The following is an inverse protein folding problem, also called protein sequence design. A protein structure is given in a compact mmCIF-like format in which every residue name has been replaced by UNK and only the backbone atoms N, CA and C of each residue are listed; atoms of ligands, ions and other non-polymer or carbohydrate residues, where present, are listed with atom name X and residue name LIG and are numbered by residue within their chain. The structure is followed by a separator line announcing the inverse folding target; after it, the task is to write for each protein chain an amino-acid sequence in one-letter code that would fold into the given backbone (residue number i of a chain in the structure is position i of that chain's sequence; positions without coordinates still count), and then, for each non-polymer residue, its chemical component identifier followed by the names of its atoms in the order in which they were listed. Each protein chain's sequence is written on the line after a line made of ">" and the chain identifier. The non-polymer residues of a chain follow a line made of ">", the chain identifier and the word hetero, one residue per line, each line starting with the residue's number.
data_IF_783171191692
#
_entry.id   IF_783171191692
#
_cell.length_a   1.000
_cell.length_b   1.000
_cell.length_c   1.000
_cell.angle_alpha   90.00
_cell.angle_beta   90.00
_cell.angle_gamma   90.00
#
_symmetry.space_group_name_H-M   'P 1'
#
loop_
_entity.id
_entity.type
_entity.pdbx_description
1 polymer ?
#
# COMPACT_ATOMS: atom_id res chain seq x y z
N UNK A 1 3.91 6.56 23.91
CA UNK A 1 5.24 6.29 23.60
C UNK A 1 5.49 4.62 23.91
N UNK A 2 6.21 4.41 22.95
CA UNK A 2 7.23 3.20 22.80
C UNK A 2 8.15 3.17 21.45
N UNK A 3 8.88 4.08 21.44
CA UNK A 3 10.01 4.16 19.97
C UNK A 3 11.08 4.12 20.61
N UNK A 4 11.49 2.51 21.02
CA UNK A 4 13.02 2.56 21.29
C UNK A 4 13.63 1.67 20.21
N UNK A 5 14.68 2.30 19.72
CA UNK A 5 15.39 1.69 18.38
C UNK A 5 16.65 0.65 19.43
N UNK A 6 16.10 -0.47 20.03
CA UNK A 6 17.30 -1.01 20.72
C UNK A 6 16.89 -2.57 20.12
N UNK A 7 17.84 -3.02 19.19
CA UNK A 7 18.13 -4.01 18.47
C UNK A 7 18.15 -5.35 19.50
N UNK A 8 17.12 -6.38 19.06
CA UNK A 8 17.18 -7.94 19.78
C UNK A 8 18.58 -8.19 20.24
N UNK A 9 18.83 -9.03 21.67
CA UNK A 9 20.12 -9.54 22.06
C UNK A 9 20.50 -10.45 20.75
N UNK A 10 22.11 -10.51 19.89
CA UNK A 10 22.35 -11.67 19.68
C UNK A 10 22.00 -12.99 19.44
N UNK A 11 21.73 -13.56 20.66
CA UNK A 11 21.53 -14.68 21.17
C UNK A 11 19.81 -14.85 21.01
N UNK A 12 18.93 -14.40 20.82
CA UNK A 12 17.69 -14.20 20.50
C UNK A 12 17.46 -14.17 19.24
N UNK A 13 18.20 -12.94 18.16
CA UNK A 13 18.27 -13.52 16.87
C UNK A 13 18.62 -15.04 16.44
N UNK A 14 19.40 -15.37 17.01
CA UNK A 14 20.25 -16.65 16.62
C UNK A 14 19.37 -17.95 16.81
N UNK A 15 18.57 -17.60 17.80
CA UNK A 15 17.77 -18.79 18.32
C UNK A 15 16.35 -19.08 17.25
N UNK A 16 15.98 -17.29 16.99
CA UNK A 16 14.59 -17.27 16.09
C UNK A 16 15.32 -17.90 14.87
N UNK A 17 16.35 -17.62 14.53
CA UNK A 17 16.66 -18.08 13.04
C UNK A 17 17.15 -19.53 12.76
N UNK A 18 16.96 -20.50 14.06
CA UNK A 18 17.58 -21.56 13.94
C UNK A 18 15.84 -22.29 14.03
N UNK A 19 14.81 -21.45 14.69
CA UNK A 19 13.77 -22.28 14.99
C UNK A 19 12.88 -22.09 13.74
N UNK A 20 13.09 -21.13 12.91
CA UNK A 20 12.70 -20.88 11.35
C UNK A 20 13.11 -21.76 10.09
N UNK A 21 14.71 -22.45 10.80
CA UNK A 21 15.57 -23.56 9.50
C UNK A 21 16.07 -22.37 8.88
N UNK A 22 16.53 -21.39 8.95
CA UNK A 22 17.57 -20.63 8.50
C UNK A 22 18.63 -20.69 9.09
N UNK A 23 19.20 -22.40 9.59
CA UNK A 23 20.70 -22.77 9.58
C UNK A 23 21.64 -22.27 8.46
N UNK A 24 21.27 -23.18 7.20
CA UNK A 24 22.10 -22.25 6.14
C UNK A 24 22.63 -20.83 5.88
N UNK A 25 21.99 -20.28 6.55
CA UNK A 25 22.00 -18.79 6.31
C UNK A 25 22.34 -17.86 7.47
N UNK A 26 22.75 -18.21 8.86
CA UNK A 26 22.95 -18.46 9.94
C UNK A 26 23.91 -17.11 9.96
N UNK A 27 24.86 -17.56 9.42
CA UNK A 27 26.29 -16.98 9.48
C UNK A 27 25.82 -15.44 8.75
N UNK A 28 25.41 -15.53 7.48
CA UNK A 28 25.17 -14.51 6.63
C UNK A 28 24.13 -13.60 7.14
N UNK A 29 23.41 -13.68 7.99
CA UNK A 29 21.99 -12.95 9.18
C UNK A 29 23.04 -12.38 10.15
N UNK A 30 23.70 -12.99 11.08
CA UNK A 30 24.39 -12.75 11.65
C UNK A 30 25.34 -11.87 11.59
N UNK A 31 26.13 -11.67 10.59
CA UNK A 31 27.04 -10.87 10.08
C UNK A 31 26.64 -9.34 9.91
N UNK A 32 25.26 -9.21 8.82
CA UNK A 32 24.29 -8.28 8.77
C UNK A 32 24.10 -7.79 10.18
N UNK A 33 23.62 -8.44 11.26
CA UNK A 33 23.07 -8.26 12.46
C UNK A 33 24.26 -7.34 13.00
N UNK A 34 25.29 -7.59 13.23
CA UNK A 34 26.64 -7.18 13.71
C UNK A 34 27.19 -6.07 13.12
N UNK A 35 26.51 -5.64 11.87
CA UNK A 35 27.28 -4.27 11.24
C UNK A 35 25.89 -3.32 11.59
N UNK A 36 24.80 -3.78 12.03
CA UNK A 36 23.71 -3.13 12.45
C UNK A 36 23.84 -2.48 13.84
N UNK A 37 24.52 -3.48 14.42
CA UNK A 37 24.54 -3.69 15.95
C UNK A 37 25.72 -2.73 16.64
N UNK A 38 26.53 -2.30 15.83
CA UNK A 38 27.69 -1.03 15.91
C UNK A 38 27.38 0.17 16.07
N UNK A 39 26.69 0.61 15.44
CA UNK A 39 25.45 1.63 15.59
C UNK A 39 26.16 3.20 14.13
N UNK A 40 25.84 4.05 13.91
CA UNK A 40 26.79 4.83 13.78
C UNK A 40 27.63 6.07 14.69
N UNK A 41 28.76 5.84 14.22
CA UNK A 41 30.07 6.45 15.25
C UNK A 41 29.38 7.81 15.63
N UNK A 42 29.22 8.81 16.85
CA UNK A 42 28.94 9.70 17.27
C UNK A 42 29.46 10.85 16.37
N UNK A 43 28.99 11.64 15.84
CA UNK A 43 29.11 12.76 15.32
C UNK A 43 29.45 13.88 16.36
N UNK A 44 30.26 14.03 16.83
CA UNK A 44 30.85 15.19 17.34
C UNK A 44 29.45 16.53 17.10
N UNK A 45 28.72 17.01 18.00
CA UNK A 45 27.99 18.01 17.28
C UNK A 45 28.80 19.23 17.08
N UNK A 46 29.19 19.97 15.82
CA UNK A 46 29.90 21.34 15.38
C UNK A 46 28.69 22.27 16.63
N UNK A 47 29.21 23.02 17.10
CA UNK A 47 28.84 24.13 17.95
C UNK A 47 28.23 25.28 17.46
N UNK A 48 27.03 25.38 17.31
CA UNK A 48 25.73 26.27 16.95
C UNK A 48 26.06 27.70 16.79
N UNK A 49 27.24 28.12 15.56
CA UNK A 49 27.43 29.72 15.41
C UNK A 49 26.25 30.25 15.31
N UNK A 50 26.17 31.46 15.63
CA UNK A 50 24.98 32.59 16.26
C UNK A 50 23.78 32.92 15.23
N UNK A 51 22.53 32.80 15.71
CA UNK A 51 21.28 32.69 14.47
C UNK A 51 21.54 34.71 14.64
N UNK A 52 21.00 35.15 13.18
CA UNK A 52 20.60 36.97 13.27
C UNK A 52 19.07 37.11 13.72
N UNK A 53 19.35 38.19 14.32
CA UNK A 53 17.76 38.61 15.27
C UNK A 53 16.40 38.51 14.20
N UNK A 54 15.42 38.14 14.88
CA UNK A 54 13.92 38.21 14.02
C UNK A 54 13.66 39.59 13.67
N UNK A 55 13.05 40.37 12.80
CA UNK A 55 12.05 41.48 12.73
C UNK A 55 11.09 40.69 13.17
N UNK A 56 10.20 41.88 13.70
CA UNK A 56 9.02 42.28 14.15
C UNK A 56 7.15 41.58 12.59
N UNK A 57 6.56 40.55 13.11
CA UNK A 57 5.95 40.17 12.09
C UNK A 57 4.43 40.79 12.73
N UNK A 58 3.83 41.62 11.97
CA UNK A 58 2.48 42.09 12.34
C UNK A 58 1.22 41.12 12.37
N UNK A 59 0.55 41.22 12.97
CA UNK A 59 -0.49 40.49 13.48
C UNK A 59 -1.71 40.82 12.45
N UNK A 60 -2.17 39.76 11.75
CA UNK A 60 -3.82 39.98 11.23
C UNK A 60 -4.58 39.50 12.35
N UNK A 61 -4.96 40.53 12.64
CA UNK A 61 -6.63 40.12 13.63
C UNK A 61 -7.89 40.01 12.44
N UNK A 62 -9.14 39.02 13.09
CA UNK A 62 -10.15 39.47 12.85
C UNK A 62 -10.86 37.78 11.94
N UNK A 63 -11.34 36.72 13.23
CA UNK A 63 -12.12 35.88 12.94
C UNK A 63 -13.25 35.92 12.82
N UNK A 64 -13.90 36.11 11.33
CA UNK A 64 -15.21 36.57 11.39
C UNK A 64 -16.29 35.06 10.95
N UNK A 65 -16.75 34.55 11.90
CA UNK A 65 -17.57 32.81 11.71
C UNK A 65 -18.97 33.80 10.93
N UNK A 66 -19.00 33.16 10.12
CA UNK A 66 -20.34 32.45 9.55
C UNK A 66 -21.09 31.04 9.00
N UNK A 67 -22.01 31.26 9.81
CA UNK A 67 -22.93 30.63 9.83
C UNK A 67 -23.71 29.03 8.65
N UNK A 68 -23.47 27.91 9.03
CA UNK A 68 -24.42 27.13 8.46
C UNK A 68 -25.50 27.28 8.31
N UNK A 69 -25.82 27.04 6.81
CA UNK A 69 -27.75 27.12 6.78
C UNK A 69 -28.00 25.61 6.45
N UNK A 70 -29.31 24.99 6.71
CA UNK A 70 -29.70 23.77 7.24
C UNK A 70 -30.44 23.65 5.50
N UNK A 71 -30.77 22.51 5.26
CA UNK A 71 -32.10 22.42 4.11
C UNK A 71 -31.49 21.38 3.12
N UNK A 72 -31.94 20.24 3.12
CA UNK A 72 -33.30 19.99 3.90
C UNK A 72 -33.67 18.62 3.26
N UNK A 73 -34.26 17.64 4.14
CA UNK A 73 -35.23 16.77 4.28
C UNK A 73 -35.59 16.02 2.39
N UNK A 74 -35.57 14.95 2.12
CA UNK A 74 -36.01 14.10 1.85
C UNK A 74 -36.05 12.88 1.66
N UNK A 75 -36.99 11.80 2.58
CA UNK A 75 -36.82 10.46 1.96
C UNK A 75 -38.00 9.82 1.16
N UNK A 76 -37.28 9.32 0.50
CA UNK A 76 -38.62 8.10 0.09
C UNK A 76 -38.09 7.03 -0.07
N UNK A 77 -38.64 6.36 0.86
CA UNK A 77 -39.06 4.58 0.87
C UNK A 77 -40.00 3.93 -0.17
N UNK A 78 -38.97 3.09 -0.99
CA UNK A 78 -39.97 2.01 -1.53
C UNK A 78 -39.46 0.70 -1.12
N UNK A 79 -40.63 0.10 -0.88
CA UNK A 79 -40.59 -1.56 -0.22
C UNK A 79 -41.38 -1.92 -1.84
N UNK A 80 -40.67 -2.82 -1.77
CA UNK A 80 -40.67 -3.50 -3.35
C UNK A 80 -40.76 -5.47 -2.49
N UNK A 81 -41.81 -5.73 -1.96
CA UNK A 81 -41.36 -7.15 -1.44
C UNK A 81 -42.52 -8.14 -2.32
N UNK A 82 -42.39 -9.25 -2.97
CA UNK A 82 -43.18 -10.17 -3.72
C UNK A 82 -42.41 -11.16 -3.24
N UNK A 83 -43.19 -12.29 -2.93
CA UNK A 83 -43.24 -13.49 -2.48
C UNK A 83 -42.17 -14.89 -3.29
N UNK A 84 -42.24 -15.69 -2.65
CA UNK A 84 -41.81 -16.91 -2.48
C UNK A 84 -42.32 -18.07 -4.18
N UNK A 85 -41.47 -18.93 -4.36
CA UNK A 85 -42.00 -20.74 -4.27
C UNK A 85 -40.68 -21.02 -4.61
N UNK A 86 -39.90 -22.20 -3.49
CA UNK A 86 -39.30 -23.22 -3.76
C UNK A 86 -39.91 -24.94 -4.50
N UNK A 87 -38.88 -25.85 -4.04
CA UNK A 87 -37.50 -26.15 -4.68
C UNK A 87 -37.49 -27.71 -5.34
N UNK A 88 -36.45 -27.89 -5.90
CA UNK A 88 -35.79 -28.80 -6.38
C UNK A 88 -34.41 -29.14 -6.25
N UNK A 89 -34.24 -30.14 -5.46
CA UNK A 89 -33.09 -31.54 -5.30
C UNK A 89 -33.15 -32.01 -6.37
N UNK A 90 -32.26 -32.84 -6.92
CA UNK A 90 -31.90 -33.88 -7.10
C UNK A 90 -30.65 -34.19 -7.93
N UNK A 91 -29.35 -34.66 -7.04
CA UNK A 91 -28.67 -35.38 -7.24
C UNK A 91 -27.52 -35.45 -8.51
N UNK A 92 -26.52 -35.89 -8.40
CA UNK A 92 -25.52 -36.77 -9.03
C UNK A 92 -24.32 -36.48 -9.69
N UNK A 93 -23.22 -35.81 -9.17
CA UNK A 93 -22.22 -35.60 -9.34
C UNK A 93 -20.80 -35.58 -8.55
N UNK A 94 -20.65 -37.44 -8.23
CA UNK A 94 -19.14 -37.57 -7.73
C UNK A 94 -18.05 -36.52 -8.18
N UNK A 95 -17.62 -35.62 -8.39
CA UNK A 95 -16.52 -34.85 -8.69
C UNK A 95 -15.17 -34.73 -6.94
N UNK A 96 -15.01 -36.36 -7.00
CA UNK A 96 -13.66 -35.68 -5.59
C UNK A 96 -13.49 -34.30 -5.47
N UNK A 97 -13.26 -33.73 -4.01
CA UNK A 97 -13.52 -32.57 -3.83
C UNK A 97 -11.71 -32.14 -4.13
N UNK A 98 -11.03 -31.38 -5.30
CA UNK A 98 -9.35 -30.77 -4.72
C UNK A 98 -9.30 -30.48 -3.81
N UNK A 99 -8.37 -31.65 -2.34
CA UNK A 99 -7.86 -30.52 -1.55
C UNK A 99 -7.46 -29.73 -1.36
N UNK A 100 -7.60 -28.69 -0.27
CA UNK A 100 -6.88 -27.29 -0.28
C UNK A 100 -5.53 -27.24 -1.02
N UNK A 101 -5.21 -25.94 -1.92
CA UNK A 101 -4.50 -26.32 -2.64
C UNK A 101 -3.58 -25.10 -1.49
N UNK A 102 -2.77 -25.74 -1.12
CA UNK A 102 -1.99 -24.45 -0.31
C UNK A 102 -1.99 -23.37 -0.77
N UNK A 103 -2.39 -22.24 -0.18
CA UNK A 103 -2.09 -20.92 -0.48
C UNK A 103 -0.77 -20.72 0.06
N UNK A 104 -0.15 -20.41 -1.17
CA UNK A 104 1.39 -19.89 -1.05
C UNK A 104 1.88 -19.13 -1.10
N UNK A 105 2.92 -18.24 -0.34
CA UNK A 105 2.67 -17.02 0.33
C UNK A 105 2.83 -16.23 -0.13
N UNK A 106 1.81 -15.40 0.23
CA UNK A 106 1.63 -13.90 0.06
C UNK A 106 3.36 -13.17 0.31
N UNK A 107 3.41 -11.83 -0.40
CA UNK A 107 4.77 -10.94 0.49
C UNK A 107 4.43 -11.70 2.47
N UNK A 108 5.44 -12.43 2.87
CA UNK A 108 5.43 -12.14 3.92
C UNK A 108 5.57 -10.90 4.34
N UNK A 109 4.91 -9.79 4.05
CA UNK A 109 4.44 -8.79 5.23
C UNK A 109 4.51 -9.28 6.51
N UNK A 110 5.50 -9.50 7.04
CA UNK A 110 5.62 -9.50 8.28
C UNK A 110 4.51 -8.86 8.93
N UNK A 111 4.30 -9.00 10.43
CA UNK A 111 3.11 -8.43 10.62
C UNK A 111 3.76 -7.15 11.35
N UNK A 112 4.48 -6.80 10.53
CA UNK A 112 5.34 -5.57 10.49
C UNK A 112 4.71 -4.47 9.40
N UNK A 113 4.88 -3.19 9.60
CA UNK A 113 4.72 -2.53 8.37
C UNK A 113 6.20 -2.47 7.62
N UNK A 114 6.17 -2.72 6.36
CA UNK A 114 6.86 -1.84 5.19
C UNK A 114 6.66 -0.83 4.60
N UNK A 115 7.33 -0.08 4.85
CA UNK A 115 8.25 1.13 3.44
C UNK A 115 8.49 0.75 2.13
N UNK A 116 7.84 0.61 1.29
CA UNK A 116 7.96 0.10 -0.22
C UNK A 116 8.32 1.34 -1.45
N UNK A 117 8.89 0.93 -2.45
CA UNK A 117 8.40 1.58 -3.73
C UNK A 117 8.13 0.39 -4.68
N UNK A 118 7.01 0.94 -5.54
CA UNK A 118 6.21 -0.19 -5.91
C UNK A 118 6.47 0.52 -7.79
N UNK A 119 7.25 -0.49 -8.51
CA UNK A 119 6.98 -0.30 -10.34
C UNK A 119 5.88 -0.98 -10.79
N UNK A 120 5.98 -0.31 -11.58
CA UNK A 120 4.98 -1.38 -12.70
C UNK A 120 6.33 -2.11 -13.54
N UNK A 121 5.81 -3.84 -13.79
CA UNK A 121 6.55 -4.62 -14.05
C UNK A 121 7.44 -4.53 -15.88
N UNK A 122 6.34 -3.58 -16.98
CA UNK A 122 6.53 -3.25 -17.98
C UNK A 122 7.48 -2.01 -18.14
N UNK A 123 7.46 -1.01 -17.06
CA UNK A 123 8.16 0.04 -17.33
C UNK A 123 8.95 0.28 -15.53
N UNK A 124 9.90 -0.50 -14.90
CA UNK A 124 10.30 -0.96 -13.98
C UNK A 124 11.00 0.54 -13.03
N UNK A 125 11.29 1.33 -14.43
CA UNK A 125 11.95 2.91 -13.99
C UNK A 125 10.68 3.93 -13.53
N UNK A 126 9.52 3.17 -14.06
CA UNK A 126 8.62 4.10 -13.37
C UNK A 126 7.99 3.64 -11.89
N UNK A 127 7.50 4.73 -11.15
CA UNK A 127 6.89 4.33 -9.75
C UNK A 127 4.89 4.48 -9.93
N UNK A 128 4.93 3.56 -9.22
CA UNK A 128 3.43 3.90 -8.42
C UNK A 128 3.23 5.09 -7.71
N UNK A 129 2.42 6.36 -8.15
CA UNK A 129 2.48 7.57 -7.37
C UNK A 129 1.47 8.19 -7.70
N UNK A 130 1.07 9.34 -6.77
CA UNK A 130 0.02 10.31 -6.76
C UNK A 130 0.20 10.61 -8.10
N UNK A 131 -0.97 11.23 -8.99
CA UNK A 131 -0.95 11.80 -10.22
C UNK A 131 -2.59 12.38 -10.53
N UNK A 132 -2.91 12.82 -11.79
CA UNK A 132 -4.65 13.19 -11.84
C UNK A 132 -4.80 11.90 -13.50
N UNK A 133 -6.30 11.64 -13.46
CA UNK A 133 -6.51 10.77 -14.10
C UNK A 133 -6.27 11.64 -15.66
N UNK A 134 -5.79 10.85 -16.79
CA UNK A 134 -5.39 11.51 -18.16
C UNK A 134 -6.19 12.56 -18.74
N UNK A 135 -7.51 12.47 -18.56
CA UNK A 135 -8.97 13.19 -18.94
C UNK A 135 -8.54 14.64 -18.32
N UNK A 136 -8.43 14.50 -16.83
CA UNK A 136 -8.20 15.65 -15.78
C UNK A 136 -9.69 15.58 -15.59
N UNK A 137 -11.08 14.49 -15.77
CA UNK A 137 -12.23 14.87 -15.21
C UNK A 137 -12.82 14.42 -13.61
N UNK A 138 -11.57 13.54 -12.91
CA UNK A 138 -11.87 13.45 -11.76
C UNK A 138 -10.60 14.58 -10.96
N UNK A 139 -11.49 14.79 -10.32
CA UNK A 139 -11.00 16.51 -9.19
C UNK A 139 -10.08 16.23 -8.61
N UNK A 140 -9.74 15.07 -7.79
CA UNK A 140 -8.64 14.31 -6.80
C UNK A 140 -7.65 13.80 -7.40
N UNK A 141 -6.63 13.66 -6.81
CA UNK A 141 -5.99 12.70 -7.01
C UNK A 141 -5.99 11.31 -6.96
N UNK A 142 -5.47 10.86 -7.65
CA UNK A 142 -5.55 9.08 -8.44
C UNK A 142 -4.21 8.35 -8.87
N UNK A 143 -4.01 7.44 -8.10
CA UNK A 143 -2.94 6.51 -8.41
C UNK A 143 -2.63 6.21 -10.00
N UNK A 144 -0.85 6.42 -10.43
CA UNK A 144 -0.94 6.84 -11.71
C UNK A 144 0.62 6.27 -11.49
N UNK A 145 1.39 5.69 -13.12
CA UNK A 145 2.34 5.09 -12.64
C UNK A 145 2.91 7.26 -13.19
N UNK A 146 4.09 7.49 -13.02
CA UNK A 146 5.04 8.25 -12.95
C UNK A 146 6.50 8.56 -12.70
N UNK A 147 7.61 9.17 -12.84
CA UNK A 147 8.95 9.13 -12.37
C UNK A 147 8.76 8.82 -10.76
N UNK A 148 9.84 8.15 -10.38
CA UNK A 148 10.09 7.70 -9.01
C UNK A 148 10.86 8.83 -8.64
N UNK A 149 11.49 9.73 -9.28
CA UNK A 149 12.12 11.25 -9.12
C UNK A 149 10.89 12.54 -8.95
N UNK A 150 10.11 11.91 -9.24
CA UNK A 150 8.97 13.66 -8.77
C UNK A 150 8.22 13.40 -7.52
N UNK A 151 8.11 14.51 -6.97
CA UNK A 151 7.99 14.80 -5.45
C UNK A 151 6.63 13.91 -5.95
N UNK A 152 5.79 13.10 -4.62
CA UNK A 152 5.11 12.20 -4.49
C UNK A 152 4.89 11.23 -3.33
N UNK A 153 4.19 10.27 -2.78
CA UNK A 153 3.55 10.12 -1.39
C UNK A 153 4.48 8.61 -1.02
N UNK A 154 5.10 8.67 0.51
CA UNK A 154 5.95 7.71 0.10
C UNK A 154 4.52 6.44 1.02
N UNK A 155 5.45 5.05 0.21
CA UNK A 155 4.20 3.81 0.04
C UNK A 155 4.08 2.94 1.16
N UNK A 156 3.51 2.79 2.56
CA UNK A 156 3.66 1.85 3.27
C UNK A 156 2.50 0.49 2.75
N UNK A 157 3.19 -0.76 3.41
CA UNK A 157 2.06 -1.49 3.39
C UNK A 157 1.99 -2.06 4.82
N UNK A 158 0.70 -1.78 5.01
CA UNK A 158 0.39 -1.99 6.60
C UNK A 158 -0.36 -3.52 6.89
N UNK A 159 -0.52 -4.18 7.54
CA UNK A 159 -1.03 -5.61 7.54
C UNK A 159 -2.57 -4.94 8.55
N UNK A 160 -3.15 -5.61 7.57
CA UNK A 160 -4.69 -5.18 8.44
C UNK A 160 -5.05 -6.13 9.10
N UNK A 161 -6.06 -7.76 8.35
CA UNK A 161 -5.98 -8.45 8.79
C UNK A 161 -5.46 -9.88 7.71
N UNK A 162 -5.77 -11.14 8.63
CA UNK A 162 -5.36 -12.41 7.57
C UNK A 162 -3.92 -11.84 7.07
N UNK A 163 -4.21 -12.31 5.51
CA UNK A 163 -3.25 -11.50 4.31
C UNK A 163 -3.46 -10.43 3.74
N UNK A 164 -4.49 -9.59 4.13
CA UNK A 164 -5.04 -8.37 3.82
C UNK A 164 -3.95 -7.51 4.18
N UNK A 165 -4.01 -6.19 3.47
CA UNK A 165 -3.03 -4.89 3.95
C UNK A 165 -4.00 -4.10 3.17
N UNK A 166 -3.66 -2.79 4.40
CA UNK A 166 -3.62 -1.11 3.61
C UNK A 166 -2.32 -1.28 2.61
N UNK A 167 -2.29 -0.43 1.85
CA UNK A 167 -1.91 0.38 1.09
C UNK A 167 -2.06 2.09 1.64
N UNK A 168 -1.40 2.45 2.32
CA UNK A 168 -1.10 3.53 2.50
C UNK A 168 -0.02 4.61 2.26
N UNK A 169 -0.83 5.89 1.53
CA UNK A 169 0.61 6.61 1.40
C UNK A 169 0.60 8.07 2.49
N UNK A 170 1.94 7.95 3.15
CA UNK A 170 2.43 9.25 3.60
C UNK A 170 2.67 10.52 2.06
N UNK A 171 1.58 11.56 2.28
CA UNK A 171 1.59 13.00 2.17
C UNK A 171 2.40 13.76 1.54
N UNK A 172 3.52 13.93 0.58
CA UNK A 172 4.92 14.57 0.66
C UNK A 172 5.06 15.77 1.87
N UNK A 173 3.96 16.73 1.48
CA UNK A 173 3.76 17.82 2.51
C UNK A 173 3.33 17.44 4.00
N UNK A 174 2.80 17.07 4.01
CA UNK A 174 1.38 17.44 5.51
C UNK A 174 1.89 15.92 6.10
N UNK A 175 2.40 14.90 5.57
CA UNK A 175 3.06 14.01 6.14
C UNK A 175 1.92 13.22 6.92
N UNK A 176 0.53 13.40 6.68
CA UNK A 176 -0.47 12.68 6.77
C UNK A 176 -0.48 11.00 6.16
N UNK A 177 -0.89 10.03 6.77
CA UNK A 177 -1.30 8.46 6.19
C UNK A 177 -2.73 8.58 5.42
N UNK A 178 -2.95 8.43 4.52
CA UNK A 178 -4.14 7.91 3.64
C UNK A 178 -3.81 6.93 3.04
N UNK A 179 -5.24 5.86 3.05
CA UNK A 179 -5.65 4.78 2.80
C UNK A 179 -5.88 4.72 0.97
N UNK A 180 -5.08 3.98 0.69
CA UNK A 180 -5.46 3.52 -1.41
C UNK A 180 -7.10 2.79 -0.90
N UNK A 181 -8.01 3.43 -1.75
CA UNK A 181 -9.65 3.45 -1.79
C UNK A 181 -9.40 3.25 -3.37
N UNK A 182 -10.70 2.05 -3.53
CA UNK A 182 -11.06 2.10 -4.71
C UNK A 182 -12.12 2.77 -4.74
N UNK A 183 -12.78 3.61 -6.21
CA UNK A 183 -13.80 4.35 -6.11
C UNK A 183 -14.00 4.16 -7.58
N UNK A 184 -15.52 3.92 -7.06
CA UNK A 184 -16.34 3.89 -8.96
C UNK A 184 -16.56 5.16 -8.89
N UNK A 185 -16.10 5.40 -10.77
CA UNK A 185 -16.79 6.61 -11.34
C UNK A 185 -17.57 5.97 -12.51
N UNK A 186 -17.66 7.30 -13.28
CA UNK A 186 -18.50 7.35 -14.46
C UNK A 186 -18.22 6.20 -15.53
N UNK A 187 -17.03 6.23 -15.54
CA UNK A 187 -16.11 5.85 -16.91
C UNK A 187 -15.24 4.33 -16.26
N UNK A 188 -15.58 4.26 -14.76
CA UNK A 188 -14.35 2.89 -14.41
C UNK A 188 -14.36 2.88 -13.21
N UNK A 189 -13.05 2.39 -12.51
CA UNK A 189 -12.95 2.38 -11.32
C UNK A 189 -11.15 3.19 -10.92
N UNK A 190 -11.17 3.70 -10.09
CA UNK A 190 -9.48 4.80 -9.63
C UNK A 190 -9.64 4.09 -8.15
N UNK A 191 -8.22 4.55 -7.89
CA UNK A 191 -7.53 4.33 -6.62
C UNK A 191 -7.47 6.05 -6.37
N UNK A 192 -8.13 6.48 -5.10
CA UNK A 192 -7.33 7.49 -4.76
C UNK A 192 -6.93 7.47 -3.01
N UNK A 193 -6.47 8.42 -2.48
CA UNK A 193 -5.69 8.04 -0.74
C UNK A 193 -7.27 8.78 -0.40
N UNK A 194 -7.83 8.42 1.00
CA UNK A 194 -8.77 8.38 1.48
C UNK A 194 -8.33 8.97 3.14
N UNK A 195 -8.58 9.31 4.12
CA UNK A 195 -8.20 9.68 5.01
C UNK A 195 -9.27 8.39 5.75
N UNK A 196 -9.17 8.08 7.06
CA UNK A 196 -9.86 6.84 7.82
C UNK A 196 -9.72 5.76 7.62
N UNK A 197 -8.38 5.19 7.44
CA UNK A 197 -8.19 3.68 7.15
C UNK A 197 -8.38 2.69 8.07
N UNK A 198 -9.65 1.77 7.34
CA UNK A 198 -10.49 1.35 8.10
C UNK A 198 -10.49 -0.67 7.91
N UNK A 199 -10.35 -1.47 8.63
CA UNK A 199 -10.37 -2.70 8.43
C UNK A 199 -11.49 -3.36 8.07
N UNK A 200 -12.63 -2.34 8.21
CA UNK A 200 -13.69 -2.82 8.15
C UNK A 200 -14.15 -2.22 6.32
N UNK A 201 -13.59 -1.83 6.21
CA UNK A 201 -13.87 -1.08 4.18
C UNK A 201 -13.52 -1.96 3.61
N UNK A 202 -14.02 -2.37 2.84
CA UNK A 202 -13.28 -3.81 1.92
C UNK A 202 -12.68 -3.17 0.89
N UNK A 203 -13.05 -1.99 0.08
CA UNK A 203 -12.72 -1.42 -0.70
C UNK A 203 -11.18 -0.68 -0.39
N UNK A 204 -10.35 -0.71 1.04
CA UNK A 204 -9.35 -0.18 1.66
C UNK A 204 -8.29 -1.30 1.44
N UNK A 205 -8.89 -2.85 1.34
CA UNK A 205 -8.29 -3.79 1.57
C UNK A 205 -7.22 -4.39 0.32
N UNK A 206 -6.35 -4.99 0.85
CA UNK A 206 -5.46 -5.45 -0.74
C UNK A 206 -4.98 -6.81 -0.51
N UNK A 207 -4.53 -7.52 -1.06
CA UNK A 207 -3.61 -8.79 -1.18
C UNK A 207 -2.30 -8.16 -2.12
N UNK A 208 -1.65 -8.56 -1.66
CA UNK A 208 -0.24 -8.84 -2.10
C UNK A 208 0.60 -9.85 -2.59
N UNK A 209 0.29 -11.03 -3.46
CA UNK A 209 0.75 -12.03 -3.52
C UNK A 209 2.04 -12.08 -4.60
N UNK A 210 2.38 -12.99 -4.71
CA UNK A 210 3.14 -13.76 -5.66
C UNK A 210 2.44 -13.77 -6.86
N UNK A 211 3.11 -13.05 -8.04
CA UNK A 211 2.42 -13.82 -9.22
C UNK A 211 2.39 -14.96 -9.87
N UNK A 212 3.98 -15.38 -9.65
CA UNK A 212 3.81 -16.63 -9.87
C UNK A 212 4.77 -17.22 -8.84
N UNK A 213 4.63 -18.70 -8.34
CA UNK A 213 5.73 -19.29 -6.94
C UNK A 213 6.95 -19.08 -7.14
N UNK A 214 7.64 -19.17 -8.59
CA UNK A 214 9.24 -18.85 -8.83
C UNK A 214 9.77 -17.32 -8.88
N UNK A 215 8.33 -16.57 -9.06
CA UNK A 215 8.65 -15.03 -9.21
C UNK A 215 8.58 -14.01 -8.10
N UNK A 216 9.64 -13.14 -8.67
CA UNK A 216 10.04 -12.01 -8.24
C UNK A 216 9.14 -10.90 -8.11
N UNK A 217 7.65 -10.79 -8.82
CA UNK A 217 7.02 -9.49 -9.43
C UNK A 217 5.85 -10.29 -8.78
N UNK A 218 4.93 -9.12 -8.48
CA UNK A 218 3.33 -9.38 -7.21
C UNK A 218 1.97 -8.70 -8.25
N UNK A 219 0.97 -9.42 -7.79
CA UNK A 219 -0.34 -8.74 -8.47
C UNK A 219 -0.82 -8.53 -7.10
N UNK A 220 -1.32 -7.17 -7.09
CA UNK A 220 -2.03 -6.80 -6.17
C UNK A 220 -3.73 -6.72 -6.21
N UNK A 221 -4.21 -7.44 -5.88
CA UNK A 221 -6.05 -7.92 -5.62
C UNK A 221 -6.43 -7.45 -4.84
N UNK A 222 -7.66 -6.69 -5.49
CA UNK A 222 -8.42 -6.30 -4.26
C UNK A 222 -9.33 -7.08 -3.46
N UNK A 223 -9.76 -6.60 -2.29
CA UNK A 223 -10.20 -7.39 -1.74
C UNK A 223 -11.98 -7.55 -1.59
N UNK A 224 -12.49 -6.82 -2.16
CA UNK A 224 -14.30 -6.58 -1.95
C UNK A 224 -14.57 -7.31 -3.39
N UNK A 225 -14.03 -6.70 -4.71
CA UNK A 225 -14.36 -7.21 -6.03
C UNK A 225 -13.46 -8.73 -6.46
N UNK A 226 -12.32 -8.73 -5.87
CA UNK A 226 -11.62 -10.04 -6.80
C UNK A 226 -10.97 -9.30 -7.30
N UNK A 227 -10.78 -8.18 -8.22
CA UNK A 227 -9.98 -8.05 -9.33
C UNK A 227 -8.60 -7.34 -9.37
N UNK A 228 -8.08 -7.46 -9.95
CA UNK A 228 -6.12 -6.57 -9.93
C UNK A 228 -6.38 -5.57 -10.46
N UNK A 229 -5.29 -4.74 -9.54
CA UNK A 229 -4.76 -3.17 -10.11
C UNK A 229 -4.03 -3.59 -11.29
N UNK A 230 -4.65 -2.87 -11.90
CA UNK A 230 -3.69 -2.31 -13.30
C UNK A 230 -3.33 -1.35 -14.18
N UNK A 231 -2.08 -1.00 -14.59
CA UNK A 231 -2.07 -0.13 -15.31
C UNK A 231 -2.68 0.11 -16.39
N UNK A 232 -2.88 1.20 -16.97
CA UNK A 232 -4.03 1.35 -18.10
C UNK A 232 -2.92 2.61 -18.87
N UNK A 233 -2.63 2.03 -20.04
CA UNK A 233 -1.63 2.85 -20.94
C UNK A 233 0.02 2.66 -20.77
N UNK A 234 0.84 3.93 -20.76
CA UNK A 234 1.91 3.30 -21.37
C UNK A 234 2.41 4.88 -20.83
N UNK A 235 4.01 4.94 -20.20
CA UNK A 235 4.77 5.97 -19.73
C UNK A 235 4.46 6.93 -18.55
N UNK A 236 4.55 8.12 -18.73
CA UNK A 236 4.23 9.07 -17.14
C UNK A 236 2.86 9.33 -17.36
N UNK A 237 1.84 9.12 -15.74
CA UNK A 237 1.03 10.04 -15.76
C UNK A 237 -0.41 8.74 -16.40
N UNK A 238 0.42 7.38 -16.81
CA UNK A 238 -0.81 6.25 -17.11
C UNK A 238 -1.40 6.05 -15.99
N UNK A 239 -2.44 5.71 -16.37
CA UNK A 239 -3.57 5.91 -14.89
C UNK A 239 -3.34 3.85 -14.52
N UNK A 240 -3.82 3.88 -12.91
CA UNK A 240 -3.77 2.79 -12.11
C UNK A 240 -5.46 2.43 -11.78
N UNK A 241 -5.74 1.43 -12.58
CA UNK A 241 -7.51 1.12 -12.65
C UNK A 241 -7.73 -0.71 -12.02
N UNK A 242 -8.83 -0.96 -11.59
CA UNK A 242 -9.24 -2.33 -11.70
C UNK A 242 -9.65 -3.05 -12.84
N UNK A 243 -9.15 -4.09 -13.15
CA UNK A 243 -9.51 -5.13 -14.11
C UNK A 243 -9.78 -6.46 -13.24
N UNK A 244 -10.72 -7.39 -14.14
CA UNK A 244 -10.18 -8.87 -14.11
C UNK A 244 -8.31 -9.11 -13.94
N UNK A 245 -8.78 -10.02 -13.45
CA UNK A 245 -7.33 -10.73 -13.05
C UNK A 245 -6.51 -11.79 -14.17
N UNK A 246 -5.53 -11.47 -14.88
CA UNK A 246 -5.43 -11.87 -16.44
C UNK A 246 -3.83 -11.92 -15.86
N UNK A 247 -2.67 -12.96 -17.12
CA UNK A 247 -1.55 -12.87 -16.75
C UNK A 247 -1.20 -12.03 -17.64
N UNK A 248 -1.38 -10.85 -17.47
CA UNK A 248 -0.85 -10.16 -18.52
C UNK A 248 0.33 -9.15 -17.68
N UNK A 249 1.03 -8.42 -18.33
CA UNK A 249 2.50 -7.49 -17.96
C UNK A 249 2.08 -6.38 -16.77
N UNK A 250 0.71 -5.47 -17.61
CA UNK A 250 0.10 -4.71 -16.94
C UNK A 250 -0.27 -5.02 -15.67
N UNK A 251 -0.51 -5.92 -15.46
CA UNK A 251 -0.96 -6.30 -13.65
C UNK A 251 0.18 -7.14 -12.77
N UNK A 252 1.53 -6.92 -13.45
CA UNK A 252 2.69 -7.18 -12.34
C UNK A 252 3.55 -6.54 -11.98
N UNK A 253 3.72 -5.90 -10.83
CA UNK A 253 4.67 -5.04 -9.95
C UNK A 253 5.70 -5.77 -9.19
N UNK A 254 6.92 -4.52 -9.52
CA UNK A 254 8.06 -5.22 -8.64
C UNK A 254 8.03 -4.48 -7.46
N UNK A 255 7.91 -5.02 -6.27
CA UNK A 255 7.91 -3.98 -4.86
C UNK A 255 9.46 -4.59 -4.52
N UNK A 256 10.01 -3.06 -4.01
CA UNK A 256 11.43 -2.97 -3.39
C UNK A 256 11.13 -2.32 -1.96
N UNK A 257 12.31 -2.40 -1.12
CA UNK A 257 12.00 -1.72 0.00
C UNK A 257 12.61 -0.37 -0.15
N UNK A 258 11.84 0.60 0.79
CA UNK A 258 12.05 2.19 0.56
C UNK A 258 13.47 2.34 0.87
N UNK A 259 14.14 3.03 0.32
CA UNK A 259 15.46 3.19 -0.23
C UNK A 259 16.89 1.80 -0.06
N UNK A 260 16.26 0.94 -0.54
CA UNK A 260 17.08 0.30 -1.03
C UNK A 260 17.63 0.74 -2.41
N UNK A 261 18.91 0.60 -2.50
CA UNK A 261 19.95 0.98 -3.36
C UNK A 261 19.89 0.25 -5.03
N UNK A 262 19.18 -0.10 -6.04
CA UNK A 262 19.24 -0.51 -6.95
C UNK A 262 20.62 0.32 -7.67
N UNK A 263 21.65 -0.39 -7.16
CA UNK A 263 23.30 -1.13 -8.15
C UNK A 263 22.79 -1.83 -8.90
N UNK A 264 23.03 -1.40 -10.48
CA UNK A 264 22.64 -2.40 -11.25
C UNK A 264 23.75 -3.56 -11.57
N UNK A 265 23.03 -4.43 -11.34
CA UNK A 265 23.75 -6.12 -11.43
C UNK A 265 24.54 -5.77 -12.86
N UNK A 266 25.95 -5.22 -13.03
CA UNK A 266 26.67 -5.48 -14.79
C UNK A 266 26.84 -7.01 -14.71
#
# INVERSE_FOLDING_TARGET
>A
MLRRPVLPRAEQVGTFLRACGEEPRLAAWMKTYERLAVGPLPVVPAEPESAPEPLPVEAPRGRAKRLFALGGVGCVLAAGAIYALSPGETEGGTGKPAGPVPTQPVLAVSQADFWVVIHPFSTPDLCVTAGHDRAQRYGSEVVVQDSCAAPGPRTLLKPAHGDLVHIEWEHPVEKVLGCLTVINVKDGRLLEPQDSCSANRREQLFRVERFAVESNDYRVRQADSGDCVAVDGTGNGAGITLRPCADQADQRFLVTPDGASTAPTS
#
